data_IF_722249072684
#
_entry.id   IF_722249072684
#
_cell.length_a   1.000
_cell.length_b   1.000
_cell.length_c   1.000
_cell.angle_alpha   90.00
_cell.angle_beta   90.00
_cell.angle_gamma   90.00
#
_symmetry.space_group_name_H-M   'P 1'
#
loop_
_entity.id
_entity.type
_entity.pdbx_description
1 polymer ?
#
# COMPACT_ATOMS: atom_id res chain seq x y z
N UNK A 1 -0.99 4.18 19.43
CA UNK A 1 -0.09 2.79 19.69
C UNK A 1 -1.22 2.21 20.64
N UNK A 2 -1.21 0.43 20.15
CA UNK A 2 -1.81 -0.05 21.05
C UNK A 2 -3.33 -0.33 20.73
N UNK A 3 -4.07 0.00 19.28
CA UNK A 3 -4.59 -0.44 19.03
C UNK A 3 -4.36 -1.02 17.14
N UNK A 4 -5.40 -1.98 16.57
CA UNK A 4 -5.61 -2.92 15.49
C UNK A 4 -6.89 -2.18 14.58
N UNK A 5 -6.04 -0.80 13.61
CA UNK A 5 -7.66 -0.48 12.82
C UNK A 5 -7.75 -1.24 11.77
N UNK A 6 -8.61 -1.51 11.30
CA UNK A 6 -8.98 -1.97 9.80
C UNK A 6 -9.91 -1.17 8.57
N UNK A 7 -9.31 -0.95 7.32
CA UNK A 7 -10.25 -0.52 6.23
C UNK A 7 -10.61 -1.57 5.59
N UNK A 8 -11.19 -1.10 4.54
CA UNK A 8 -12.08 -2.36 3.95
C UNK A 8 -11.82 -1.74 2.31
N UNK A 9 -11.45 -1.60 1.04
CA UNK A 9 -11.46 -0.61 0.05
C UNK A 9 -11.39 -1.68 -1.23
N UNK A 10 -12.09 -1.27 -2.21
CA UNK A 10 -12.03 -2.05 -3.57
C UNK A 10 -11.52 -1.72 -4.51
N UNK A 11 -10.96 -1.74 -5.85
CA UNK A 11 -10.49 -0.59 -6.98
C UNK A 11 -10.62 -1.49 -8.05
N UNK A 12 -11.62 -0.46 -8.87
CA UNK A 12 -12.18 -1.10 -10.31
C UNK A 12 -11.15 -1.13 -11.75
N UNK A 13 -10.06 -0.58 -10.59
CA UNK A 13 -9.01 -0.18 -12.34
C UNK A 13 -7.73 -0.26 -12.01
N UNK A 14 -6.78 -0.67 -12.88
CA UNK A 14 -5.39 -0.72 -12.91
C UNK A 14 -5.01 0.38 -12.53
N UNK A 15 -3.53 0.46 -11.45
CA UNK A 15 -2.92 1.92 -11.33
C UNK A 15 -2.18 2.24 -10.48
N UNK A 16 -1.60 3.21 -9.94
CA UNK A 16 -0.57 3.65 -8.89
C UNK A 16 -1.27 4.80 -8.28
N UNK A 17 -1.59 4.56 -7.04
CA UNK A 17 -2.50 5.64 -5.88
C UNK A 17 -1.08 5.80 -5.29
N UNK A 18 -1.36 7.19 -4.93
CA UNK A 18 -0.20 8.25 -4.16
C UNK A 18 -1.19 8.85 -3.04
N UNK A 19 -0.67 8.23 -1.42
CA UNK A 19 -1.00 9.37 -0.37
C UNK A 19 0.44 9.90 0.28
N UNK A 20 -0.46 10.15 1.62
CA UNK A 20 0.45 11.25 2.63
C UNK A 20 0.07 10.87 3.91
N UNK A 21 0.85 11.26 4.92
CA UNK A 21 0.53 10.94 6.21
C UNK A 21 -0.19 11.70 7.05
N UNK A 22 -1.44 11.91 7.12
CA UNK A 22 -2.36 12.77 7.43
C UNK A 22 -2.20 12.78 9.01
N UNK A 23 -1.58 13.03 10.05
CA UNK A 23 -0.77 13.18 11.56
C UNK A 23 0.17 13.47 11.23
N UNK A 24 0.26 14.84 12.11
CA UNK A 24 2.00 15.40 12.67
C UNK A 24 2.68 13.76 13.31
N UNK A 25 3.40 13.54 13.36
CA UNK A 25 4.17 11.96 13.57
C UNK A 25 5.88 12.52 13.80
N UNK A 26 5.70 13.28 14.01
CA UNK A 26 7.85 14.10 14.12
C UNK A 26 7.81 14.75 13.04
N UNK A 27 9.15 14.99 12.78
CA UNK A 27 10.45 15.65 11.61
C UNK A 27 10.08 15.42 10.83
N UNK A 28 10.18 13.88 10.45
CA UNK A 28 9.99 13.72 9.26
C UNK A 28 8.52 13.53 8.40
N UNK A 29 7.48 14.07 9.30
CA UNK A 29 6.18 13.78 8.91
C UNK A 29 5.94 14.07 7.22
N UNK A 30 6.49 14.98 6.51
CA UNK A 30 6.25 15.52 5.45
C UNK A 30 6.69 14.27 4.03
N UNK A 31 8.17 13.69 4.80
CA UNK A 31 9.16 12.71 4.07
C UNK A 31 8.27 11.48 4.28
N UNK A 32 7.02 11.02 4.49
CA UNK A 32 6.19 10.02 4.69
C UNK A 32 5.26 9.47 3.38
N UNK A 33 5.45 8.93 2.50
CA UNK A 33 4.84 9.25 1.47
C UNK A 33 4.25 7.51 1.16
N UNK A 34 3.43 7.58 0.83
CA UNK A 34 2.54 5.82 0.91
C UNK A 34 1.79 5.99 -0.82
N UNK A 35 2.49 4.43 -1.20
CA UNK A 35 2.58 4.38 -2.70
C UNK A 35 1.91 3.05 -2.74
N UNK A 36 0.25 2.99 -3.54
CA UNK A 36 -0.66 1.51 -3.62
C UNK A 36 -0.36 1.32 -5.08
N UNK A 37 -0.14 0.12 -5.47
CA UNK A 37 0.02 -0.29 -7.06
C UNK A 37 -1.07 -1.17 -7.58
N UNK A 38 -2.44 -1.12 -7.69
CA UNK A 38 -3.34 -2.16 -8.19
C UNK A 38 -2.89 -2.44 -9.74
N UNK A 39 -2.62 -4.18 -9.86
CA UNK A 39 -2.43 -4.96 -10.85
C UNK A 39 -3.49 -6.00 -10.70
N UNK A 40 -3.79 -6.29 -12.14
CA UNK A 40 -4.62 -7.55 -11.93
C UNK A 40 -3.60 -8.93 -11.83
N UNK A 41 -4.83 -9.54 -10.82
CA UNK A 41 -4.57 -11.21 -10.14
C UNK A 41 -3.35 -11.61 -10.65
N UNK A 42 -3.37 -11.99 -12.24
CA UNK A 42 -2.78 -13.04 -12.83
C UNK A 42 -1.26 -12.28 -12.55
N UNK A 43 -0.83 -11.01 -12.85
CA UNK A 43 0.13 -10.50 -12.38
C UNK A 43 0.58 -10.41 -10.43
N UNK A 44 -0.65 -10.43 -9.82
CA UNK A 44 -0.26 -10.48 -8.55
C UNK A 44 0.36 -11.32 -7.93
N UNK A 45 -0.37 -12.65 -8.46
CA UNK A 45 -0.14 -13.89 -7.93
C UNK A 45 1.36 -14.66 -8.57
N UNK A 46 1.62 -14.10 -9.77
CA UNK A 46 3.10 -14.38 -10.47
C UNK A 46 4.35 -13.41 -9.40
N UNK A 47 3.97 -12.56 -8.57
CA UNK A 47 4.75 -11.40 -8.10
C UNK A 47 4.56 -11.75 -7.05
N UNK A 48 3.82 -12.36 -6.06
CA UNK A 48 4.18 -13.27 -5.07
C UNK A 48 4.70 -14.47 -4.65
N UNK A 49 4.73 -15.50 -6.12
CA UNK A 49 5.23 -16.48 -6.05
C UNK A 49 6.88 -16.29 -6.27
N UNK A 50 7.52 -15.17 -6.77
CA UNK A 50 8.29 -14.65 -7.10
C UNK A 50 9.28 -14.08 -6.32
N UNK A 51 8.36 -14.08 -5.08
CA UNK A 51 9.19 -13.75 -3.96
C UNK A 51 9.16 -14.45 -2.50
N UNK A 52 8.63 -15.61 -2.98
CA UNK A 52 8.32 -16.69 -2.05
C UNK A 52 9.34 -17.66 -2.46
N UNK A 53 9.72 -17.37 -3.65
CA UNK A 53 10.72 -18.68 -4.17
C UNK A 53 12.46 -18.15 -3.66
N UNK A 54 12.68 -16.80 -2.79
CA UNK A 54 13.91 -16.15 -2.30
C UNK A 54 13.48 -16.98 -0.80
#
# INVERSE_FOLDING_TARGET
PGRLNQINFFINRTGIFFGQCSEICGANHSFMPIVLESISSNYFIKWINKMSEI
#
